data_IF_891565844245
#
_entry.id   IF_891565844245
#
_cell.length_a   1.000
_cell.length_b   1.000
_cell.length_c   1.000
_cell.angle_alpha   90.00
_cell.angle_beta   90.00
_cell.angle_gamma   90.00
#
_symmetry.space_group_name_H-M   'P 1'
#
loop_
_entity.id
_entity.type
_entity.pdbx_description
1 polymer ?
#
# COMPACT_ATOMS: atom_id res chain seq x y z
N UNK A 1 69.20 -11.67 -49.47
CA UNK A 1 68.70 -10.27 -48.05
C UNK A 1 67.02 -10.46 -48.40
N UNK A 2 66.12 -11.50 -47.97
CA UNK A 2 64.93 -11.20 -47.95
C UNK A 2 64.60 -10.42 -45.94
N UNK A 3 64.05 -9.50 -46.16
CA UNK A 3 63.72 -8.87 -44.98
C UNK A 3 62.28 -8.96 -44.48
N UNK A 4 61.85 -10.05 -43.45
CA UNK A 4 60.69 -10.06 -43.26
C UNK A 4 59.99 -9.37 -42.18
N UNK A 5 59.35 -8.38 -42.13
CA UNK A 5 58.69 -7.57 -41.60
C UNK A 5 58.06 -7.95 -40.47
N UNK A 6 57.73 -8.50 -39.75
CA UNK A 6 56.90 -9.04 -38.60
C UNK A 6 56.33 -8.07 -37.92
N UNK A 7 54.22 -7.81 -38.44
CA UNK A 7 53.81 -7.10 -37.91
C UNK A 7 53.13 -7.74 -36.57
N UNK A 8 53.72 -6.74 -35.58
CA UNK A 8 53.16 -7.13 -33.92
C UNK A 8 51.42 -7.07 -34.08
N UNK A 9 50.93 -7.94 -34.11
CA UNK A 9 49.04 -7.47 -33.41
C UNK A 9 48.87 -6.44 -32.59
N UNK A 10 48.30 -5.00 -32.88
CA UNK A 10 48.11 -4.29 -31.79
C UNK A 10 46.93 -4.66 -30.67
N UNK A 11 47.23 -4.93 -29.96
CA UNK A 11 46.34 -5.58 -28.72
C UNK A 11 45.73 -4.34 -28.33
N UNK A 12 46.11 -3.41 -28.27
CA UNK A 12 45.21 -2.20 -27.81
C UNK A 12 44.00 -2.12 -28.16
N UNK A 13 43.46 -1.98 -29.03
CA UNK A 13 42.28 -2.16 -29.56
C UNK A 13 41.14 -3.42 -29.51
N UNK A 14 41.64 -4.01 -29.43
CA UNK A 14 40.73 -4.99 -28.35
C UNK A 14 40.97 -5.49 -26.97
N UNK A 15 41.30 -4.61 -26.08
CA UNK A 15 41.23 -4.49 -25.20
C UNK A 15 40.74 -3.06 -24.56
N UNK A 16 40.66 -1.89 -25.30
CA UNK A 16 39.01 -1.04 -25.54
C UNK A 16 37.99 -1.50 -25.58
N UNK A 17 37.75 -2.48 -26.91
CA UNK A 17 36.83 -3.22 -27.02
C UNK A 17 36.19 -3.81 -25.93
N UNK A 18 37.02 -4.90 -25.67
CA UNK A 18 36.49 -5.51 -24.54
C UNK A 18 35.83 -4.73 -23.20
N UNK A 19 36.79 -3.81 -22.85
CA UNK A 19 36.05 -2.81 -22.17
C UNK A 19 34.66 -1.94 -21.96
N UNK A 20 34.67 -1.62 -23.84
CA UNK A 20 33.55 -0.64 -23.77
C UNK A 20 32.62 -1.98 -23.96
N UNK A 21 32.70 -3.21 -24.36
CA UNK A 21 31.23 -4.39 -23.91
C UNK A 21 31.31 -4.63 -22.90
N UNK A 22 32.17 -4.62 -21.63
CA UNK A 22 31.95 -4.70 -20.46
C UNK A 22 31.30 -3.66 -19.88
N UNK A 23 31.68 -2.37 -19.85
CA UNK A 23 30.82 -1.15 -19.59
C UNK A 23 29.60 -1.82 -20.03
N UNK A 24 29.09 -1.54 -21.48
CA UNK A 24 27.87 -1.53 -22.03
C UNK A 24 27.20 -2.61 -21.35
N UNK A 25 27.57 -4.02 -20.80
CA UNK A 25 27.04 -5.14 -20.12
C UNK A 25 26.35 -4.97 -18.47
N UNK A 26 27.32 -3.68 -18.24
CA UNK A 26 27.27 -2.72 -16.69
C UNK A 26 26.07 -2.12 -16.66
N UNK A 27 25.37 -1.34 -18.01
CA UNK A 27 24.91 -0.28 -17.55
C UNK A 27 23.18 -1.30 -18.03
N UNK A 28 23.16 -2.30 -17.84
CA UNK A 28 21.90 -3.76 -18.30
C UNK A 28 21.37 -4.07 -16.41
N UNK A 29 22.15 -3.44 -15.48
CA UNK A 29 21.69 -4.07 -13.97
C UNK A 29 20.90 -2.91 -13.59
N UNK A 30 19.41 -2.70 -13.48
CA UNK A 30 18.89 -1.80 -12.84
C UNK A 30 17.76 -1.13 -13.35
N UNK A 31 16.84 -1.86 -14.34
CA UNK A 31 15.26 -1.43 -14.54
C UNK A 31 14.63 -2.20 -13.60
N UNK A 32 14.89 -1.63 -11.96
CA UNK A 32 14.17 -2.22 -11.52
C UNK A 32 12.42 -1.73 -11.72
N UNK A 33 11.34 -2.58 -12.30
CA UNK A 33 10.19 -2.57 -12.90
C UNK A 33 9.44 -1.39 -11.82
N UNK A 34 9.18 -0.60 -12.44
CA UNK A 34 8.54 1.08 -12.20
C UNK A 34 6.83 0.57 -12.44
N UNK A 35 6.09 1.09 -11.54
CA UNK A 35 4.48 0.55 -11.61
C UNK A 35 3.45 1.95 -11.83
N UNK A 36 2.87 1.95 -12.70
CA UNK A 36 1.79 2.90 -12.55
C UNK A 36 0.52 1.93 -12.79
N UNK A 37 -0.40 2.15 -12.04
CA UNK A 37 -2.11 2.17 -11.69
C UNK A 37 -2.68 3.37 -10.89
N UNK A 38 -4.09 3.35 -11.06
CA UNK A 38 -4.81 4.05 -10.75
C UNK A 38 -5.88 2.95 -10.16
N UNK A 39 -6.37 3.17 -8.67
CA UNK A 39 -7.19 2.20 -7.73
C UNK A 39 -8.25 3.06 -7.67
N UNK A 40 -9.76 2.72 -7.64
CA UNK A 40 -10.80 3.31 -7.22
C UNK A 40 -11.88 2.81 -6.45
N UNK A 41 -12.00 2.90 -4.90
CA UNK A 41 -12.67 2.08 -4.48
C UNK A 41 -12.45 0.71 -4.67
N UNK A 42 -11.56 0.38 -4.70
CA UNK A 42 -10.88 -1.45 -4.69
C UNK A 42 -10.83 -2.00 -3.39
N UNK A 43 -10.99 -3.32 -3.02
CA UNK A 43 -9.85 -3.86 -2.00
C UNK A 43 -8.79 -4.17 -2.06
N UNK A 44 -8.31 -4.06 -0.54
CA UNK A 44 -6.52 -3.88 -0.70
C UNK A 44 -6.17 -5.20 -1.35
N UNK A 45 -6.76 -6.25 -1.26
CA UNK A 45 -6.32 -8.16 -1.50
C UNK A 45 -6.68 -7.55 -2.96
N UNK A 46 -7.86 -7.09 -4.10
CA UNK A 46 -7.46 -6.63 -5.40
C UNK A 46 -6.57 -6.13 -5.90
N UNK A 47 -5.88 -5.15 -5.12
CA UNK A 47 -5.11 -4.31 -5.57
C UNK A 47 -3.79 -4.77 -5.44
N UNK A 48 -3.27 -5.45 -4.47
CA UNK A 48 -2.08 -6.82 -4.36
C UNK A 48 -2.44 -7.55 -5.05
N UNK A 49 -3.44 -8.57 -5.80
CA UNK A 49 -3.79 -9.18 -6.59
C UNK A 49 -3.33 -8.63 -8.05
N UNK A 50 -3.70 -7.56 -7.97
CA UNK A 50 -3.26 -6.80 -9.07
C UNK A 50 -1.81 -6.29 -9.65
N UNK A 51 -1.27 -5.57 -8.70
CA UNK A 51 0.05 -5.39 -8.46
C UNK A 51 1.00 -7.00 -8.62
N UNK A 52 0.71 -7.47 -8.24
CA UNK A 52 1.21 -9.51 -8.50
C UNK A 52 1.57 -9.91 -9.67
N UNK A 53 0.22 -9.57 -10.57
CA UNK A 53 -0.41 -9.83 -12.01
C UNK A 53 0.67 -9.43 -12.98
N UNK A 54 0.85 -8.18 -12.69
CA UNK A 54 1.92 -7.09 -13.55
C UNK A 54 3.08 -6.88 -13.42
N UNK A 55 4.21 -7.45 -12.34
CA UNK A 55 5.12 -7.63 -12.15
C UNK A 55 5.48 -9.06 -11.92
N UNK A 56 6.96 -9.27 -11.92
CA UNK A 56 7.65 -10.52 -12.38
C UNK A 56 8.84 -10.50 -11.13
N UNK A 57 8.97 -9.86 -10.55
CA UNK A 57 10.30 -9.46 -9.62
C UNK A 57 9.75 -10.27 -8.16
N UNK A 58 8.92 -9.57 -7.61
CA UNK A 58 8.45 -9.90 -6.37
C UNK A 58 7.34 -11.27 -6.40
N UNK A 59 7.19 -11.85 -5.25
CA UNK A 59 6.09 -12.75 -5.03
C UNK A 59 5.63 -12.28 -3.86
N UNK A 60 4.18 -11.41 -3.77
CA UNK A 60 3.54 -10.50 -2.87
C UNK A 60 2.63 -11.74 -2.43
N UNK A 61 2.75 -12.41 -0.94
CA UNK A 61 1.91 -12.73 0.26
C UNK A 61 1.02 -12.42 0.67
N UNK A 62 -0.28 -12.49 0.98
CA UNK A 62 -0.88 -12.34 1.58
C UNK A 62 -2.14 -12.89 2.28
N UNK A 63 -3.34 -12.65 3.10
CA UNK A 63 -4.38 -13.54 3.28
C UNK A 63 -5.48 -12.41 2.60
N UNK A 64 -5.82 -13.26 1.57
CA UNK A 64 -7.29 -12.30 1.15
C UNK A 64 -8.08 -11.42 2.15
N UNK A 65 -9.25 -12.82 2.67
CA UNK A 65 -9.98 -12.23 3.89
C UNK A 65 -9.90 -11.02 4.34
N UNK A 66 -8.55 -11.16 5.30
CA UNK A 66 -8.01 -10.09 6.13
C UNK A 66 -7.59 -8.98 5.59
N UNK A 67 -7.65 -8.35 4.38
CA UNK A 67 -7.32 -7.33 3.27
C UNK A 67 -8.41 -6.62 2.76
N UNK A 68 -9.33 -7.88 2.51
CA UNK A 68 -10.48 -7.49 1.54
C UNK A 68 -11.44 -6.31 1.87
N UNK A 69 -11.50 -5.88 3.24
CA UNK A 69 -12.21 -5.24 3.46
C UNK A 69 -11.77 -3.42 3.49
N UNK A 70 -10.73 -3.77 3.65
CA UNK A 70 -10.04 -2.05 3.45
C UNK A 70 -10.01 -1.89 1.71
N UNK A 71 -10.36 -0.52 1.37
CA UNK A 71 -10.93 -0.06 0.50
C UNK A 71 -9.93 1.12 -0.10
N UNK A 72 -8.99 0.94 -1.16
CA UNK A 72 -8.06 1.39 -1.44
C UNK A 72 -8.56 2.50 -2.73
N UNK A 73 -8.42 4.29 -3.06
CA UNK A 73 -8.17 5.08 -3.92
C UNK A 73 -7.22 5.98 -3.89
N UNK A 74 -6.26 5.43 -4.86
CA UNK A 74 -5.24 5.87 -4.72
C UNK A 74 -4.23 5.64 -6.42
N UNK A 75 -3.60 6.55 -7.16
CA UNK A 75 -3.12 7.00 -7.87
C UNK A 75 -1.71 6.60 -7.94
N UNK A 76 -0.95 5.56 -8.21
CA UNK A 76 0.85 5.09 -8.24
C UNK A 76 0.98 5.66 -9.34
N UNK A 77 1.86 6.16 -9.49
CA UNK A 77 2.42 6.78 -10.44
C UNK A 77 4.34 6.54 -10.41
N UNK A 78 4.87 5.61 -11.35
CA UNK A 78 6.32 5.36 -11.57
C UNK A 78 6.87 4.58 -10.49
N UNK A 79 6.38 4.28 -9.67
CA UNK A 79 6.62 3.77 -8.15
C UNK A 79 7.36 2.18 -8.24
N UNK A 80 8.15 1.70 -7.64
CA UNK A 80 8.84 0.39 -7.29
C UNK A 80 7.67 -0.35 -6.72
N UNK A 81 7.67 -1.67 -6.86
CA UNK A 81 6.61 -2.41 -5.95
C UNK A 81 6.22 -2.19 -4.55
N UNK A 82 7.33 -2.22 -3.74
CA UNK A 82 7.53 -2.29 -2.58
C UNK A 82 7.21 -0.62 -2.00
N UNK A 83 7.47 0.31 -2.78
CA UNK A 83 6.83 1.64 -2.26
C UNK A 83 5.53 2.00 -3.28
N UNK A 84 4.94 1.32 -4.07
CA UNK A 84 3.31 1.04 -4.55
C UNK A 84 2.86 0.56 -3.04
N UNK A 85 3.19 -0.40 -2.69
CA UNK A 85 2.58 -1.03 -1.58
C UNK A 85 2.76 0.11 -0.11
N UNK A 86 3.36 0.25 -0.24
CA UNK A 86 3.37 0.73 1.01
C UNK A 86 2.75 2.33 0.75
N UNK A 87 2.25 2.80 -0.28
CA UNK A 87 1.46 3.85 -0.92
C UNK A 87 -0.13 3.64 -0.08
N UNK A 88 -0.18 2.64 -0.67
CA UNK A 88 -1.88 1.58 -0.32
C UNK A 88 -1.92 1.57 0.41
N UNK A 89 -1.09 0.92 1.74
CA UNK A 89 -1.00 1.15 2.97
C UNK A 89 -1.69 1.89 3.94
N UNK A 90 -1.17 3.27 3.76
CA UNK A 90 -1.52 4.57 4.17
C UNK A 90 -1.16 4.46 5.02
N UNK A 91 -2.87 4.77 6.19
CA UNK A 91 -3.37 4.64 7.74
C UNK A 91 -3.60 3.22 7.84
N UNK A 92 -3.59 2.37 7.19
CA UNK A 92 -4.59 1.25 7.64
C UNK A 92 -3.70 0.70 8.68
N UNK A 93 -3.69 -0.41 9.17
CA UNK A 93 -3.43 -1.04 10.26
C UNK A 93 -2.86 -2.62 9.72
N UNK A 94 -1.98 -1.92 8.50
CA UNK A 94 -1.05 -3.12 7.73
C UNK A 94 0.41 -2.61 7.89
N UNK A 95 0.61 -3.93 7.73
CA UNK A 95 2.32 -4.21 7.57
C UNK A 95 2.49 -4.98 6.01
N UNK A 96 3.59 -4.61 6.19
CA UNK A 96 4.23 -5.12 4.34
C UNK A 96 5.86 -5.75 5.53
N UNK A 97 6.06 -6.68 5.08
CA UNK A 97 7.65 -7.56 5.58
C UNK A 97 8.23 -7.44 3.70
N UNK A 98 9.18 -7.47 3.80
CA UNK A 98 9.94 -7.68 2.51
C UNK A 98 11.68 -8.32 3.37
N UNK A 99 11.36 -9.74 2.55
CA UNK A 99 13.34 -10.19 2.75
C UNK A 99 12.96 -10.97 1.01
N UNK A 100 14.29 -10.23 0.30
CA UNK A 100 14.74 -10.25 -0.90
C UNK A 100 13.58 -9.75 -1.70
N UNK A 101 13.27 -11.00 -2.68
CA UNK A 101 12.07 -10.91 -3.69
C UNK A 101 10.77 -11.04 -3.14
N UNK A 102 10.86 -11.85 -2.15
CA UNK A 102 9.67 -11.71 -0.97
C UNK A 102 8.72 -11.13 0.18
N UNK A 103 7.68 -10.80 -0.65
CA UNK A 103 6.55 -9.66 0.15
C UNK A 103 5.66 -10.10 0.41
N UNK A 104 5.40 -9.79 2.22
CA UNK A 104 4.53 -10.21 3.39
C UNK A 104 3.57 -9.73 3.42
N UNK A 105 2.47 -9.13 3.07
CA UNK A 105 1.17 -8.20 3.74
C UNK A 105 0.35 -8.76 4.47
N UNK A 106 0.65 -7.95 5.92
CA UNK A 106 -0.79 -8.89 7.05
C UNK A 106 -1.34 -7.86 7.81
N UNK A 107 -2.43 -7.75 8.28
CA UNK A 107 -3.26 -7.12 9.16
C UNK A 107 -2.39 -7.11 10.29
N UNK A 108 -1.63 -5.81 10.57
CA UNK A 108 -1.34 -5.88 12.33
C UNK A 108 -2.56 -6.39 13.22
N UNK A 109 -3.66 -6.26 13.14
CA UNK A 109 -4.75 -6.22 14.38
C UNK A 109 -5.61 -7.45 13.63
N UNK A 110 -5.56 -8.74 14.65
CA UNK A 110 -6.12 -9.64 14.05
C UNK A 110 -7.41 -9.55 14.79
N UNK A 111 -8.07 -9.39 15.05
CA UNK A 111 -9.54 -9.27 15.23
C UNK A 111 -10.48 -9.79 14.30
N UNK A 112 -11.93 -10.41 15.19
CA UNK A 112 -13.06 -10.79 14.47
C UNK A 112 -13.76 -9.86 14.16
N UNK A 113 -13.89 -8.67 14.38
CA UNK A 113 -15.27 -7.71 14.28
C UNK A 113 -14.02 -6.55 13.47
N UNK A 114 -14.90 -5.74 12.37
CA UNK A 114 -14.42 -4.80 12.18
C UNK A 114 -15.37 -3.54 11.49
N UNK A 115 -15.73 -2.83 12.48
CA UNK A 115 -15.88 -1.26 12.78
C UNK A 115 -15.95 -1.22 11.00
N UNK A 116 -16.83 -0.51 9.98
CA UNK A 116 -16.59 0.04 8.85
C UNK A 116 -18.05 1.12 8.31
N UNK A 117 -17.65 1.68 7.55
CA UNK A 117 -18.60 3.10 7.66
C UNK A 117 -18.00 4.14 6.16
N UNK A 118 -18.66 5.14 6.02
CA UNK A 118 -18.61 6.18 5.09
C UNK A 118 -18.81 7.52 5.87
N UNK A 119 -18.11 8.28 5.91
CA UNK A 119 -18.46 9.86 6.50
C UNK A 119 -18.28 10.70 5.07
N UNK A 120 -19.37 11.35 5.60
CA UNK A 120 -19.62 12.60 4.01
C UNK A 120 -19.85 13.92 5.18
N UNK A 121 -19.82 14.41 4.23
CA UNK A 121 -20.36 16.16 5.09
C UNK A 121 -21.88 16.35 4.73
N UNK A 122 -22.42 17.51 4.93
CA UNK A 122 -23.81 17.93 4.69
C UNK A 122 -24.36 17.86 3.10
N UNK A 123 -23.30 18.27 2.66
CA UNK A 123 -23.20 18.33 0.86
C UNK A 123 -23.06 17.13 0.38
N UNK A 124 -22.60 15.89 1.38
CA UNK A 124 -22.54 14.68 0.37
C UNK A 124 -21.50 14.34 0.00
N UNK A 125 -20.18 15.23 0.11
CA UNK A 125 -18.69 14.79 0.16
C UNK A 125 -18.42 14.11 1.17
N UNK A 126 -17.13 13.42 0.14
CA UNK A 126 -16.56 12.64 1.42
C UNK A 126 -15.63 13.37 2.82
N UNK A 127 -15.59 13.03 3.87
CA UNK A 127 -14.67 13.30 4.99
C UNK A 127 -13.55 12.57 4.43
N UNK A 128 -12.25 13.22 3.92
CA UNK A 128 -11.70 12.90 3.58
C UNK A 128 -10.40 12.68 4.88
N UNK A 129 -9.48 11.66 5.73
CA UNK A 129 -8.96 11.66 6.87
C UNK A 129 -9.68 12.65 8.20
N UNK A 130 -11.18 12.23 8.76
CA UNK A 130 -11.74 11.93 9.34
C UNK A 130 -10.76 10.88 10.60
N UNK A 131 -11.03 11.82 11.83
CA UNK A 131 -10.39 10.67 12.91
C UNK A 131 -11.62 9.94 13.45
N UNK A 132 -11.68 8.97 13.94
CA UNK A 132 -12.29 7.47 14.27
C UNK A 132 -11.73 7.12 15.23
N UNK A 133 -12.12 7.45 17.06
CA UNK A 133 -11.92 6.61 17.73
C UNK A 133 -13.22 5.45 18.47
N UNK A 134 -13.04 4.40 18.33
CA UNK A 134 -13.86 3.62 19.14
C UNK A 134 -13.60 3.28 20.43
N UNK A 135 -14.48 3.93 21.49
CA UNK A 135 -14.19 3.91 22.77
C UNK A 135 -15.16 2.46 23.40
N UNK A 136 -14.66 2.03 24.68
CA UNK A 136 -15.98 1.35 25.52
C UNK A 136 -16.57 2.10 26.20
N UNK A 137 -17.75 1.87 25.66
CA UNK A 137 -19.12 2.78 26.60
C UNK A 137 -19.33 2.17 28.06
N UNK A 138 -18.19 1.38 28.36
CA UNK A 138 -18.35 1.29 29.84
C UNK A 138 -17.28 1.91 30.70
N UNK A 139 -16.10 2.33 30.31
CA UNK A 139 -14.84 3.12 30.54
C UNK A 139 -14.37 4.23 29.71
N UNK A 140 -15.00 4.25 29.14
CA UNK A 140 -14.52 4.67 27.49
C UNK A 140 -12.76 4.62 27.52
N UNK A 141 -12.28 3.45 27.34
CA UNK A 141 -11.17 3.31 26.94
C UNK A 141 -10.86 3.10 25.20
N UNK A 142 -10.31 3.53 24.94
CA UNK A 142 -9.69 3.09 23.69
C UNK A 142 -9.97 1.61 23.15
N UNK A 143 -10.37 1.44 22.30
CA UNK A 143 -10.67 -0.08 21.85
C UNK A 143 -10.47 -0.09 20.15
N UNK A 144 -10.69 0.79 19.30
CA UNK A 144 -9.57 0.82 18.46
C UNK A 144 -9.91 1.87 17.82
N UNK A 145 -9.25 2.64 16.67
CA UNK A 145 -8.81 4.32 16.05
C UNK A 145 -8.42 3.68 14.49
N UNK A 146 -8.73 4.77 14.12
CA UNK A 146 -8.35 4.91 12.39
C UNK A 146 -9.05 6.19 12.26
N UNK A 147 -8.64 6.05 10.49
CA UNK A 147 -8.76 7.37 9.62
C UNK A 147 -9.54 7.41 8.65
N UNK A 148 -10.62 7.70 8.17
CA UNK A 148 -11.07 8.01 6.89
C UNK A 148 -10.22 7.89 5.74
N UNK A 149 -10.33 7.51 4.58
CA UNK A 149 -9.07 7.04 3.19
C UNK A 149 -10.30 8.37 2.37
N UNK A 150 -9.43 8.72 0.78
CA UNK A 150 -9.89 10.09 0.40
C UNK A 150 -11.66 9.74 0.08
N UNK A 151 -12.40 8.60 0.15
CA UNK A 151 -13.99 8.27 -0.16
C UNK A 151 -14.63 8.33 0.92
N UNK A 152 -13.76 8.93 2.23
CA UNK A 152 -14.29 8.97 3.51
C UNK A 152 -14.87 7.72 3.88
N UNK A 153 -14.04 6.45 3.30
CA UNK A 153 -14.31 5.09 4.14
C UNK A 153 -13.17 5.04 5.12
N UNK A 154 -13.97 4.15 5.85
CA UNK A 154 -13.20 3.52 7.28
C UNK A 154 -13.21 1.72 7.39
N UNK A 155 -11.98 1.42 7.70
CA UNK A 155 -12.37 0.23 8.31
C UNK A 155 -11.25 0.07 9.22
N UNK A 156 -11.63 -0.22 10.89
CA UNK A 156 -11.51 0.08 11.91
C UNK A 156 -11.59 -2.05 12.75
N UNK A 157 -10.51 -2.54 13.13
CA UNK A 157 -10.49 -3.94 13.55
C UNK A 157 -10.52 -3.30 15.28
N UNK A 158 -11.70 -4.35 16.37
CA UNK A 158 -12.02 -4.23 17.16
C UNK A 158 -12.86 -5.20 17.97
N UNK A 159 -12.38 -5.57 18.92
CA UNK A 159 -13.02 -6.52 19.70
C UNK A 159 -14.28 -6.41 20.48
N UNK A 160 -14.33 -5.23 20.72
CA UNK A 160 -15.45 -5.03 21.33
C UNK A 160 -17.00 -4.75 20.47
N UNK A 161 -17.64 -5.82 20.41
CA UNK A 161 -19.43 -5.50 20.40
C UNK A 161 -20.03 -4.16 20.33
N UNK A 162 -20.04 -3.75 21.16
CA UNK A 162 -20.63 -2.54 20.93
C UNK A 162 -19.61 -1.87 21.54
N UNK A 163 -19.29 -0.35 20.75
CA UNK A 163 -19.02 1.07 21.08
C UNK A 163 -19.33 2.24 20.66
N UNK A 164 -18.52 3.10 21.67
CA UNK A 164 -19.02 4.73 21.30
C UNK A 164 -18.20 5.18 20.64
N UNK A 165 -18.20 5.60 19.15
CA UNK A 165 -17.49 5.70 18.33
C UNK A 165 -17.62 7.64 18.42
N UNK A 166 -16.27 7.76 18.40
CA UNK A 166 -16.20 9.42 18.51
C UNK A 166 -15.14 10.15 17.04
N UNK A 167 -15.80 10.81 16.33
CA UNK A 167 -15.67 10.95 15.23
C UNK A 167 -15.23 12.83 15.20
N UNK A 168 -14.14 12.75 14.95
CA UNK A 168 -13.64 14.62 14.49
C UNK A 168 -12.97 14.64 13.20
N UNK A 169 -13.40 15.85 12.81
CA UNK A 169 -12.74 16.50 11.77
C UNK A 169 -12.60 18.06 11.53
N UNK A 170 -11.93 18.48 11.12
CA UNK A 170 -11.64 19.65 10.49
C UNK A 170 -12.06 20.72 10.76
N UNK A 171 -13.10 21.67 11.39
CA UNK A 171 -14.29 22.89 10.97
C UNK A 171 -15.24 21.80 11.30
N UNK A 172 -15.48 21.08 11.77
CA UNK A 172 -16.72 20.13 11.75
C UNK A 172 -17.37 20.22 13.62
N UNK A 173 -18.49 19.67 14.30
CA UNK A 173 -18.93 19.49 15.57
C UNK A 173 -18.63 17.82 15.42
N UNK A 174 -17.91 17.53 16.32
CA UNK A 174 -17.81 16.10 17.08
C UNK A 174 -19.22 15.48 17.22
N UNK A 175 -18.88 13.88 16.02
CA UNK A 175 -19.92 13.01 16.46
C UNK A 175 -19.70 12.02 17.56
N UNK A 176 -21.07 12.07 18.47
CA UNK A 176 -20.52 10.66 19.40
C UNK A 176 -21.54 9.62 18.78
N UNK A 177 -22.03 8.69 18.89
CA UNK A 177 -22.59 7.85 18.72
C UNK A 177 -22.59 6.32 19.14
N UNK A 178 -23.67 5.54 19.88
CA UNK A 178 -23.26 4.31 20.28
C UNK A 178 -23.39 3.18 18.99
N UNK A 179 -22.66 2.73 18.82
CA UNK A 179 -22.76 1.62 17.77
C UNK A 179 -22.99 -0.46 18.04
N UNK A 180 -23.69 -0.99 17.91
CA UNK A 180 -23.69 -2.31 18.53
C UNK A 180 -23.59 -3.31 17.01
N UNK A 181 -23.62 -2.51 15.98
CA UNK A 181 -22.84 -3.57 14.59
C UNK A 181 -22.45 -2.58 14.25
N UNK A 182 -21.22 -3.66 13.38
CA UNK A 182 -19.95 -3.42 13.03
C UNK A 182 -20.29 -2.62 11.51
N UNK A 183 -21.50 -2.42 10.69
CA UNK A 183 -21.63 -1.91 9.70
C UNK A 183 -22.46 -0.51 10.01
N UNK A 184 -22.07 0.64 10.19
CA UNK A 184 -21.76 1.92 10.81
C UNK A 184 -22.76 2.46 9.78
N UNK A 185 -22.38 2.29 8.61
CA UNK A 185 -23.11 2.58 7.29
C UNK A 185 -22.84 4.06 7.19
N UNK A 186 -23.32 5.27 6.53
CA UNK A 186 -23.06 6.50 6.26
C UNK A 186 -23.07 6.59 7.64
N UNK A 187 -22.68 8.24 7.91
CA UNK A 187 -22.44 8.70 8.96
C UNK A 187 -22.28 10.32 8.13
N UNK A 188 -22.89 11.36 9.04
CA UNK A 188 -22.67 13.09 8.28
C UNK A 188 -23.21 13.60 9.65
#
# INVERSE_FOLDING_TARGET
MKNIFKTTPNNGNTISLFLLFFLLTLVQLSYAQRITRQYNNVSFSAALKDLNVHQHKYTINFVYDELEDFKVTKSIRNLSVPDAIMQLIGFYPIKMTQLEDNIMVECTQKTTLRYKGRIIDESGNAAEYANITLLSPIDSTIVGHGVSNENGSFVIPCNSRKVLARITYVGYKTISRIYSNPEMGIIK
#
